data_IF_643487885986
#
_entry.id   IF_643487885986
#
_cell.length_a   1.000
_cell.length_b   1.000
_cell.length_c   1.000
_cell.angle_alpha   90.00
_cell.angle_beta   90.00
_cell.angle_gamma   90.00
#
_symmetry.space_group_name_H-M   'P 1'
#
loop_
_entity.id
_entity.type
_entity.pdbx_description
1 polymer ?
#
# COMPACT_ATOMS: atom_id res chain seq x y z
N UNK A 1 -20.31 -11.44 -13.08
CA UNK A 1 -19.88 -13.06 -11.69
C UNK A 1 -20.75 -12.93 -11.20
N UNK A 2 -21.34 -14.32 -11.22
CA UNK A 2 -22.14 -14.82 -9.51
C UNK A 2 -21.54 -15.18 -8.60
N UNK A 3 -21.53 -14.20 -8.05
CA UNK A 3 -20.97 -14.21 -6.40
C UNK A 3 -21.80 -15.41 -5.73
N UNK A 4 -23.14 -15.89 -6.04
CA UNK A 4 -23.71 -16.76 -4.91
C UNK A 4 -22.94 -18.17 -5.36
N UNK A 5 -22.53 -18.68 -6.99
CA UNK A 5 -22.05 -20.11 -6.23
C UNK A 5 -20.83 -20.38 -5.98
N UNK A 6 -20.21 -21.49 -5.48
CA UNK A 6 -18.82 -21.57 -5.00
C UNK A 6 -17.82 -22.30 -6.02
N UNK A 7 -16.80 -21.61 -5.68
CA UNK A 7 -15.41 -21.28 -6.69
C UNK A 7 -15.46 -23.07 -6.88
N UNK A 8 -14.97 -23.39 -8.09
CA UNK A 8 -14.53 -24.67 -8.56
C UNK A 8 -13.35 -24.81 -9.63
N UNK A 9 -12.81 -23.47 -9.46
CA UNK A 9 -11.47 -22.94 -9.65
C UNK A 9 -10.60 -21.91 -9.19
N UNK A 10 -9.23 -22.67 -8.55
CA UNK A 10 -8.50 -21.62 -8.04
C UNK A 10 -8.51 -19.83 -8.06
N UNK A 11 -8.35 -20.22 -9.57
CA UNK A 11 -8.17 -19.02 -10.18
C UNK A 11 -9.38 -17.97 -10.02
N UNK A 12 -10.72 -18.31 -9.84
CA UNK A 12 -12.09 -17.74 -9.80
C UNK A 12 -11.70 -17.44 -7.87
N UNK A 13 -11.67 -18.28 -7.50
CA UNK A 13 -11.33 -18.13 -6.26
C UNK A 13 -10.36 -16.67 -6.06
N UNK A 14 -9.13 -16.35 -6.02
CA UNK A 14 -8.57 -15.54 -6.17
C UNK A 14 -9.36 -13.87 -6.93
N UNK A 15 -9.68 -14.42 -7.67
CA UNK A 15 -10.58 -13.18 -8.37
C UNK A 15 -11.93 -12.77 -6.95
N UNK A 16 -12.49 -13.53 -6.55
CA UNK A 16 -13.32 -12.91 -5.72
C UNK A 16 -12.89 -12.88 -4.49
N UNK A 17 -12.02 -13.23 -3.96
CA UNK A 17 -11.43 -12.80 -2.60
C UNK A 17 -10.51 -11.49 -2.99
N UNK A 18 -9.75 -11.36 -3.88
CA UNK A 18 -9.63 -9.82 -4.37
C UNK A 18 -11.04 -8.77 -4.39
N UNK A 19 -11.72 -8.97 -4.94
CA UNK A 19 -12.87 -8.71 -5.21
C UNK A 19 -13.92 -7.69 -4.07
N UNK A 20 -14.24 -8.66 -3.29
CA UNK A 20 -14.00 -8.69 -2.22
C UNK A 20 -13.25 -7.44 -0.79
N UNK A 21 -11.95 -7.63 -1.08
CA UNK A 21 -10.96 -7.21 -0.25
C UNK A 21 -11.08 -5.22 -0.77
N UNK A 22 -11.26 -5.31 -2.40
CA UNK A 22 -11.52 -3.88 -2.64
C UNK A 22 -12.61 -3.23 -2.84
N UNK A 23 -13.74 -4.34 -2.67
CA UNK A 23 -14.82 -3.46 -1.50
C UNK A 23 -15.08 -3.41 -0.56
N UNK A 24 -13.64 -3.50 0.27
CA UNK A 24 -13.91 -3.83 1.99
C UNK A 24 -14.60 -4.65 2.46
N UNK A 25 -15.32 -5.49 1.65
CA UNK A 25 -16.29 -6.40 2.12
C UNK A 25 -14.82 -7.55 3.19
N UNK A 26 -13.86 -7.20 3.83
CA UNK A 26 -12.63 -8.38 4.86
C UNK A 26 -13.52 -9.63 5.02
N UNK A 27 -14.80 -9.82 5.83
CA UNK A 27 -15.39 -10.91 6.12
C UNK A 27 -15.91 -12.28 5.34
N UNK A 28 -15.99 -11.08 4.00
CA UNK A 28 -16.63 -11.88 2.54
C UNK A 28 -15.70 -12.76 2.67
N UNK A 29 -14.16 -12.07 1.96
CA UNK A 29 -13.02 -12.29 1.74
C UNK A 29 -12.64 -13.63 2.52
N UNK A 30 -12.59 -13.39 3.75
CA UNK A 30 -12.14 -14.38 4.39
C UNK A 30 -13.10 -15.85 4.80
N UNK A 31 -13.82 -15.26 4.99
CA UNK A 31 -15.09 -16.93 4.86
C UNK A 31 -15.16 -17.30 3.15
N UNK A 32 -14.78 -16.21 1.97
CA UNK A 32 -14.97 -16.94 0.69
C UNK A 32 -13.22 -18.26 0.96
N UNK A 33 -11.92 -17.50 1.47
CA UNK A 33 -11.23 -18.08 1.33
C UNK A 33 -11.23 -19.60 2.14
N UNK A 34 -11.52 -19.22 3.46
CA UNK A 34 -11.63 -20.44 4.47
C UNK A 34 -13.05 -22.08 3.87
N UNK A 35 -14.09 -21.06 3.24
CA UNK A 35 -15.23 -22.72 2.87
C UNK A 35 -13.84 -23.04 1.54
N UNK A 36 -13.12 -22.25 1.02
CA UNK A 36 -12.39 -22.99 -0.49
C UNK A 36 -10.47 -23.61 -0.18
N UNK A 37 -10.64 -24.07 1.48
CA UNK A 37 -8.80 -24.39 1.28
C UNK A 37 -8.56 -25.12 0.79
N UNK A 38 -9.23 -26.38 0.29
CA UNK A 38 -8.70 -27.05 -0.56
C UNK A 38 -8.27 -26.97 -2.42
N UNK A 39 -8.95 -25.46 -2.74
CA UNK A 39 -8.45 -24.47 -3.99
C UNK A 39 -6.95 -24.28 -3.19
N UNK A 40 -6.19 -23.69 -2.30
CA UNK A 40 -5.42 -23.24 -2.10
C UNK A 40 -4.31 -24.15 -2.25
N UNK A 41 -4.20 -25.70 -2.23
CA UNK A 41 -3.08 -26.51 -2.73
C UNK A 41 -2.76 -26.89 -4.03
N UNK A 42 -2.95 -25.45 -4.93
CA UNK A 42 -3.14 -25.22 -6.15
C UNK A 42 -2.23 -24.70 -6.78
N UNK A 43 -2.16 -24.52 -8.03
CA UNK A 43 -1.12 -23.53 -9.28
C UNK A 43 -1.31 -21.80 -8.32
N UNK A 44 -2.07 -21.08 -7.64
CA UNK A 44 -2.30 -20.23 -6.75
C UNK A 44 -2.18 -19.83 -5.47
N UNK A 45 -1.31 -21.36 -4.72
CA UNK A 45 -1.38 -21.34 -3.11
C UNK A 45 -0.57 -20.13 -2.61
N UNK A 46 0.76 -19.85 -3.36
CA UNK A 46 0.99 -19.05 -2.73
C UNK A 46 0.64 -17.28 -1.80
N UNK A 47 -0.08 -17.15 -3.56
CA UNK A 47 -1.22 -15.66 -3.57
C UNK A 47 -2.38 -16.21 -3.00
N UNK A 48 -3.26 -17.28 -2.66
CA UNK A 48 -4.03 -16.98 -2.12
C UNK A 48 -3.90 -17.39 -0.04
N UNK A 49 -2.44 -17.77 -0.56
CA UNK A 49 -2.01 -17.97 0.79
C UNK A 49 -1.39 -16.64 1.61
N UNK A 50 -1.23 -15.68 0.77
CA UNK A 50 -0.28 -14.42 1.45
C UNK A 50 -1.75 -13.61 1.89
N UNK A 51 -3.10 -13.45 0.04
CA UNK A 51 -4.36 -13.11 0.73
C UNK A 51 -5.07 -13.27 2.19
N UNK A 52 -4.94 -14.38 2.50
CA UNK A 52 -5.36 -15.43 3.65
C UNK A 52 -4.97 -14.87 4.89
N UNK A 53 -3.59 -14.67 5.12
CA UNK A 53 -2.65 -14.13 6.08
C UNK A 53 -3.14 -12.78 6.21
N UNK A 54 -2.97 -11.87 5.52
CA UNK A 54 -3.07 -10.42 5.41
C UNK A 54 -4.80 -10.21 5.53
N UNK A 55 -5.86 -11.12 5.47
CA UNK A 55 -7.01 -10.86 5.73
C UNK A 55 -6.80 -10.97 7.32
N UNK A 56 -6.47 -12.56 8.09
CA UNK A 56 -6.17 -12.38 9.70
C UNK A 56 -5.57 -11.51 10.38
N UNK A 57 -4.38 -10.88 9.55
CA UNK A 57 -3.56 -9.96 10.43
C UNK A 57 -4.09 -8.69 10.61
N UNK A 58 -4.89 -8.29 9.27
CA UNK A 58 -5.79 -6.63 9.22
C UNK A 58 -6.38 -6.85 10.42
N UNK A 59 -6.99 -8.02 10.66
CA UNK A 59 -8.50 -8.21 11.29
C UNK A 59 -7.85 -8.39 13.32
N UNK A 60 -6.42 -8.36 13.41
CA UNK A 60 -5.84 -8.99 14.34
C UNK A 60 -6.17 -10.15 15.23
N UNK A 61 -6.60 -11.13 13.91
CA UNK A 61 -6.78 -12.68 14.03
C UNK A 61 -5.82 -13.56 14.50
N UNK A 62 -4.88 -13.09 15.34
CA UNK A 62 -3.54 -13.60 15.90
C UNK A 62 -3.67 -15.37 15.70
N UNK A 63 -5.10 -15.92 16.34
CA UNK A 63 -4.71 -17.25 16.52
C UNK A 63 -5.49 -18.29 15.46
N UNK A 64 -6.55 -17.55 14.45
CA UNK A 64 -6.08 -18.09 13.80
C UNK A 64 -5.53 -17.84 12.40
N UNK A 65 -4.61 -17.09 12.48
CA UNK A 65 -3.17 -16.70 11.69
C UNK A 65 -2.37 -18.34 12.15
N UNK A 66 -2.33 -18.61 13.43
CA UNK A 66 -1.18 -19.54 14.05
C UNK A 66 -1.87 -20.87 13.40
N UNK A 67 -3.30 -20.79 13.81
CA UNK A 67 -3.89 -22.21 12.79
C UNK A 67 -3.69 -22.65 11.28
N UNK A 68 -4.07 -21.44 10.92
CA UNK A 68 -3.36 -21.69 9.53
C UNK A 68 -2.40 -21.79 8.90
N UNK A 69 -1.44 -20.71 9.99
CA UNK A 69 -0.15 -21.36 9.25
C UNK A 69 -0.20 -22.76 9.46
N UNK A 70 -0.33 -23.25 10.49
CA UNK A 70 -0.29 -24.85 10.79
C UNK A 70 -0.66 -26.01 9.86
N UNK A 71 -2.05 -24.96 9.73
CA UNK A 71 -2.68 -26.29 8.46
C UNK A 71 -1.25 -26.35 7.35
N UNK A 72 -0.78 -25.26 6.61
CA UNK A 72 -0.07 -24.91 5.60
C UNK A 72 1.12 -25.81 5.62
N UNK A 73 1.40 -25.91 6.60
CA UNK A 73 3.22 -26.56 7.24
C UNK A 73 2.74 -27.82 7.35
N UNK A 74 1.46 -28.20 7.47
CA UNK A 74 1.24 -29.94 7.61
C UNK A 74 1.19 -30.33 5.96
N UNK A 75 0.85 -29.79 4.96
CA UNK A 75 0.44 -29.92 3.93
C UNK A 75 1.58 -30.78 3.04
N UNK A 76 1.33 -32.14 2.38
CA UNK A 76 2.08 -33.38 1.84
C UNK A 76 3.52 -32.71 1.13
N UNK A 77 2.93 -31.61 0.31
CA UNK A 77 3.97 -31.21 -0.74
C UNK A 77 4.08 -29.27 -1.19
N UNK A 78 5.05 -28.76 -0.45
CA UNK A 78 5.18 -27.27 -0.68
C UNK A 78 6.45 -26.50 -1.36
N UNK A 79 6.00 -25.75 -2.36
CA UNK A 79 7.29 -25.67 -3.24
C UNK A 79 8.31 -24.44 -1.82
N UNK A 80 9.87 -24.59 -2.39
CA UNK A 80 10.55 -23.93 -1.43
C UNK A 80 10.19 -22.41 -1.26
N UNK A 81 9.73 -21.65 -2.18
CA UNK A 81 8.96 -20.24 -2.19
C UNK A 81 7.74 -20.37 -1.27
N UNK A 82 7.32 -20.86 -1.31
CA UNK A 82 5.80 -21.28 0.20
C UNK A 82 6.50 -21.89 1.47
N UNK A 83 7.49 -22.34 1.64
CA UNK A 83 8.10 -22.98 3.02
C UNK A 83 8.99 -21.16 3.29
N UNK A 84 9.94 -20.66 2.37
CA UNK A 84 10.30 -19.42 2.75
C UNK A 84 9.08 -18.46 3.27
N UNK A 85 8.08 -18.40 2.14
CA UNK A 85 7.31 -17.38 3.19
C UNK A 85 6.40 -17.79 4.34
N UNK A 86 6.08 -18.89 4.80
CA UNK A 86 5.70 -19.59 5.60
C UNK A 86 6.38 -19.13 7.12
N UNK A 87 8.04 -19.67 6.65
CA UNK A 87 8.85 -18.97 7.51
C UNK A 87 8.70 -17.53 7.98
N UNK A 88 8.57 -16.55 7.10
CA UNK A 88 8.49 -15.38 7.16
C UNK A 88 7.34 -15.19 8.01
N UNK A 89 6.50 -15.42 7.54
CA UNK A 89 5.05 -15.24 8.19
C UNK A 89 4.57 -15.68 9.22
N UNK A 90 5.55 -16.98 9.85
CA UNK A 90 5.52 -17.53 11.22
C UNK A 90 5.92 -16.08 12.21
N UNK A 91 7.19 -15.61 11.78
CA UNK A 91 7.90 -14.30 12.26
C UNK A 91 7.10 -13.05 12.30
N UNK A 92 6.25 -12.76 10.90
CA UNK A 92 5.47 -12.14 11.23
C UNK A 92 4.39 -12.35 12.32
N UNK A 93 3.89 -13.28 12.04
CA UNK A 93 2.59 -13.31 13.33
C UNK A 93 3.13 -13.07 14.50
N UNK A 94 4.23 -13.70 14.93
CA UNK A 94 4.70 -13.25 16.10
C UNK A 94 5.14 -12.21 16.30
N UNK A 95 5.69 -10.92 15.72
CA UNK A 95 6.20 -9.85 15.73
C UNK A 95 5.10 -9.04 16.08
N UNK A 96 3.45 -8.93 15.20
CA UNK A 96 2.27 -8.43 15.20
C UNK A 96 1.59 -9.07 16.35
N UNK A 97 1.47 -10.42 17.09
CA UNK A 97 0.48 -10.46 18.03
C UNK A 97 1.60 -10.21 19.30
N UNK A 98 2.53 -10.36 19.49
CA UNK A 98 3.77 -9.83 20.39
C UNK A 98 4.65 -8.53 19.53
N UNK A 99 3.74 -7.34 19.62
CA UNK A 99 4.70 -6.37 19.28
C UNK A 99 5.90 -5.89 20.19
N UNK A 100 7.37 -6.62 19.60
CA UNK A 100 8.21 -6.64 20.76
C UNK A 100 8.09 -5.09 20.71
N UNK A 101 8.56 -4.51 22.75
CA UNK A 101 8.50 -3.44 22.77
C UNK A 101 8.91 -2.39 21.71
N UNK A 102 8.52 -1.90 20.58
CA UNK A 102 9.12 -1.04 19.64
C UNK A 102 10.21 -0.21 20.23
N UNK A 103 10.89 -0.59 19.57
CA UNK A 103 12.41 0.20 20.68
C UNK A 103 11.76 2.06 20.59
N UNK A 104 11.22 1.68 21.97
CA UNK A 104 10.97 3.10 22.68
C UNK A 104 11.47 3.90 22.21
N UNK A 105 11.92 4.90 21.32
CA UNK A 105 12.88 5.46 21.04
C UNK A 105 12.67 6.96 22.28
N UNK A 106 13.76 6.85 22.81
CA UNK A 106 13.55 8.35 23.81
C UNK A 106 12.90 9.77 22.99
N UNK A 107 12.55 10.45 23.41
CA UNK A 107 12.13 11.48 22.81
C UNK A 107 12.84 12.23 22.13
N UNK A 108 14.09 12.25 22.99
CA UNK A 108 15.54 13.23 22.33
C UNK A 108 16.21 12.26 21.28
N UNK A 109 15.79 10.94 21.19
CA UNK A 109 16.41 10.31 20.24
C UNK A 109 15.67 10.52 18.97
N UNK A 110 14.28 10.71 19.05
CA UNK A 110 13.36 10.79 17.79
C UNK A 110 13.45 12.66 17.34
N UNK A 111 13.73 13.04 18.11
CA UNK A 111 13.94 14.53 17.75
C UNK A 111 15.33 14.53 17.19
N UNK A 112 16.56 14.17 17.28
CA UNK A 112 17.60 13.99 16.61
C UNK A 112 17.90 13.39 15.32
N UNK A 113 17.09 12.50 15.57
CA UNK A 113 16.80 11.22 14.29
C UNK A 113 15.69 12.24 12.68
N UNK A 114 14.97 12.81 13.37
CA UNK A 114 14.28 13.91 12.47
C UNK A 114 14.74 14.90 11.83
N UNK A 115 16.09 15.75 12.95
CA UNK A 115 16.61 16.86 12.28
C UNK A 115 17.50 16.88 11.94
N UNK A 116 18.44 15.44 12.11
CA UNK A 116 19.67 15.47 11.53
C UNK A 116 20.27 14.25 10.78
N UNK A 117 19.55 12.86 11.06
CA UNK A 117 19.72 11.66 10.29
C UNK A 117 19.60 11.55 8.84
N UNK A 118 20.23 10.80 8.09
CA UNK A 118 20.23 10.83 6.78
C UNK A 118 20.15 9.29 6.24
N UNK A 119 20.22 8.37 7.13
CA UNK A 119 20.17 6.73 7.28
C UNK A 119 18.62 6.57 6.71
N UNK A 120 17.99 6.40 5.84
CA UNK A 120 16.43 5.89 5.49
C UNK A 120 16.18 4.59 5.88
N UNK A 121 16.28 3.56 7.04
CA UNK A 121 16.40 2.66 7.28
C UNK A 121 16.00 3.54 8.56
N UNK A 122 16.95 3.69 9.64
CA UNK A 122 16.52 4.75 10.96
C UNK A 122 15.65 5.93 10.69
N UNK A 123 15.30 6.35 9.68
CA UNK A 123 14.45 7.46 9.36
C UNK A 123 12.77 6.74 9.24
N UNK A 124 12.64 5.89 8.56
CA UNK A 124 11.17 4.97 8.44
C UNK A 124 11.00 4.31 9.80
N UNK A 125 12.04 3.91 10.20
CA UNK A 125 11.79 3.02 11.72
C UNK A 125 11.12 4.08 12.92
N UNK A 126 11.57 4.97 12.65
CA UNK A 126 11.50 6.34 13.87
C UNK A 126 9.78 6.98 13.31
N UNK A 127 10.02 7.11 11.67
CA UNK A 127 8.40 7.94 11.09
C UNK A 127 6.91 6.52 11.50
N UNK A 128 7.59 5.59 11.16
CA UNK A 128 6.50 4.44 11.28
C UNK A 128 6.32 4.47 12.73
N UNK A 129 7.27 4.31 13.78
CA UNK A 129 6.92 4.04 14.96
C UNK A 129 5.80 5.35 15.46
N UNK A 130 6.11 6.43 15.05
CA UNK A 130 5.29 7.70 15.44
C UNK A 130 3.70 7.71 15.07
N UNK A 131 3.23 6.69 14.31
CA UNK A 131 1.64 6.41 14.76
C UNK A 131 1.35 5.76 15.90
N UNK A 132 2.16 5.28 16.80
CA UNK A 132 1.69 4.97 18.52
C UNK A 132 2.09 5.76 19.08
N UNK A 133 2.55 7.02 19.00
CA UNK A 133 3.08 7.93 20.12
C UNK A 133 1.68 8.89 20.02
N UNK A 134 1.89 10.12 20.80
CA UNK A 134 1.30 11.51 21.20
C UNK A 134 1.85 12.20 19.73
N UNK A 135 1.55 12.41 18.39
CA UNK A 135 2.33 13.27 17.25
C UNK A 135 2.14 14.92 17.83
N UNK A 136 2.18 15.03 18.83
CA UNK A 136 1.86 16.49 19.18
C UNK A 136 2.96 16.62 19.74
N UNK A 137 4.27 15.60 20.65
CA UNK A 137 5.18 16.24 21.26
C UNK A 137 6.49 16.69 19.97
N UNK A 138 6.28 15.74 18.61
CA UNK A 138 6.93 15.98 17.57
C UNK A 138 6.60 17.23 16.35
N UNK A 139 5.37 18.00 16.71
CA UNK A 139 4.91 18.75 15.41
C UNK A 139 6.29 19.09 15.02
N UNK A 140 6.99 20.35 15.84
CA UNK A 140 8.30 21.19 15.51
C UNK A 140 9.41 20.49 14.78
N UNK A 141 9.49 19.39 15.24
CA UNK A 141 10.44 18.50 14.52
C UNK A 141 9.87 17.85 12.63
N UNK A 142 8.67 17.55 13.04
CA UNK A 142 8.04 17.02 12.04
C UNK A 142 8.21 17.99 11.01
N UNK A 143 7.49 19.61 11.29
CA UNK A 143 7.51 21.09 10.23
C UNK A 143 9.01 21.24 10.08
N UNK A 144 10.52 21.12 10.58
CA UNK A 144 11.94 21.11 9.93
C UNK A 144 12.02 19.82 9.34
N UNK A 145 11.30 18.76 9.81
CA UNK A 145 11.54 17.66 8.83
C UNK A 145 10.98 17.48 7.52
N UNK A 146 9.86 17.86 7.02
CA UNK A 146 8.94 18.13 5.76
C UNK A 146 9.68 19.23 5.35
N UNK A 147 10.62 19.71 5.44
CA UNK A 147 11.19 20.61 4.53
C UNK A 147 12.94 20.63 4.11
N UNK A 148 13.60 19.41 4.76
CA UNK A 148 14.07 19.01 4.11
C UNK A 148 14.85 18.02 2.90
N UNK A 149 15.65 18.73 2.28
CA UNK A 149 16.29 18.68 1.09
C UNK A 149 17.37 17.44 0.92
N UNK A 150 17.63 16.80 1.95
CA UNK A 150 18.61 15.88 2.34
C UNK A 150 17.70 14.48 2.41
N UNK A 151 16.79 14.24 2.70
CA UNK A 151 15.87 13.29 2.76
C UNK A 151 14.87 12.41 1.85
N UNK A 152 14.61 11.38 1.47
CA UNK A 152 13.75 10.88 0.67
C UNK A 152 12.80 11.30 0.83
N UNK A 153 12.10 12.13 -0.61
CA UNK A 153 10.77 12.64 -0.85
C UNK A 153 9.64 11.96 -0.04
N UNK A 154 9.76 10.32 -0.29
CA UNK A 154 8.11 10.06 0.60
C UNK A 154 7.83 9.99 2.11
N UNK A 155 9.48 9.96 2.77
CA UNK A 155 9.58 10.39 4.25
C UNK A 155 9.13 11.57 4.17
N UNK A 156 9.33 12.82 3.80
CA UNK A 156 8.49 13.97 3.78
C UNK A 156 7.20 14.05 4.26
N UNK A 157 6.59 13.19 2.74
CA UNK A 157 5.20 12.96 2.46
C UNK A 157 4.75 12.23 3.91
N UNK A 158 5.22 11.40 4.17
CA UNK A 158 4.39 10.63 5.38
C UNK A 158 4.74 11.44 6.53
N UNK A 159 5.77 12.18 6.85
CA UNK A 159 5.83 13.06 7.51
C UNK A 159 4.66 14.32 7.71
N UNK A 160 3.99 14.54 6.49
CA UNK A 160 3.27 15.42 6.03
C UNK A 160 1.51 14.74 7.12
N UNK A 161 1.60 13.04 6.48
CA UNK A 161 0.46 12.71 6.68
C UNK A 161 0.09 12.26 8.34
N UNK A 162 1.12 12.36 9.00
CA UNK A 162 1.36 12.38 10.61
C UNK A 162 0.85 13.72 10.66
N UNK A 163 1.06 14.87 10.34
CA UNK A 163 0.35 15.93 10.63
C UNK A 163 -0.86 15.94 10.38
N UNK A 164 -1.36 15.40 9.17
CA UNK A 164 -3.04 15.38 8.77
C UNK A 164 -3.43 14.83 9.90
N UNK A 165 -3.19 13.64 9.65
CA UNK A 165 -3.41 12.37 11.25
C UNK A 165 -3.83 13.67 12.41
N UNK A 166 -2.68 14.10 13.09
CA UNK A 166 -3.03 15.00 14.20
C UNK A 166 -4.05 15.69 13.88
N UNK A 167 -4.61 16.08 12.83
CA UNK A 167 -5.53 17.16 12.15
C UNK A 167 -4.73 18.97 12.89
N UNK A 168 -3.39 18.78 12.77
CA UNK A 168 -2.66 20.42 13.10
C UNK A 168 -2.98 21.36 12.32
N UNK A 169 -3.60 22.64 13.03
CA UNK A 169 -4.75 23.59 12.85
C UNK A 169 -3.82 24.87 11.93
N UNK A 170 -2.28 24.83 11.53
CA UNK A 170 -1.50 25.90 10.83
C UNK A 170 -1.31 25.32 10.15
N UNK A 171 -0.89 26.66 9.15
CA UNK A 171 0.02 26.27 8.04
C UNK A 171 1.39 25.93 7.92
N UNK A 172 2.09 24.78 7.56
CA UNK A 172 3.33 24.34 7.06
C UNK A 172 3.82 24.64 6.05
N UNK A 173 4.99 24.89 5.57
CA UNK A 173 6.10 24.81 4.62
C UNK A 173 6.60 23.61 3.86
N UNK A 174 6.14 23.15 3.23
CA UNK A 174 6.23 21.41 2.50
C UNK A 174 7.16 21.83 1.06
N UNK A 175 8.28 20.98 1.29
CA UNK A 175 9.03 20.65 0.65
C UNK A 175 8.35 19.60 -0.35
N UNK A 176 7.77 19.86 -1.18
CA UNK A 176 6.81 18.91 -2.15
C UNK A 176 7.97 18.77 -3.39
N UNK A 177 7.35 17.78 -4.62
CA UNK A 177 8.34 18.11 -5.87
C UNK A 177 8.66 19.18 -6.64
N UNK A 178 8.12 20.13 -6.66
CA UNK A 178 7.61 21.09 -7.39
C UNK A 178 8.30 22.02 -6.65
N UNK A 179 8.85 21.97 -5.84
CA UNK A 179 9.08 23.52 -5.10
C UNK A 179 8.45 23.74 -3.18
N UNK A 180 8.39 24.64 -3.06
CA UNK A 180 8.43 24.78 -1.49
C UNK A 180 6.76 25.25 -1.87
N UNK A 181 5.93 24.73 -0.83
CA UNK A 181 4.33 24.60 -1.36
C UNK A 181 3.94 24.90 0.59
N UNK A 182 2.75 25.62 0.90
CA UNK A 182 2.12 25.91 2.04
C UNK A 182 1.03 25.16 2.01
N UNK A 183 0.79 24.40 2.93
CA UNK A 183 -0.23 23.63 3.23
C UNK A 183 -0.68 24.05 5.29
N UNK A 184 -2.44 23.42 4.82
CA UNK A 184 -2.54 23.41 6.21
C UNK A 184 -3.21 22.09 6.42
N UNK A 185 -2.44 21.18 7.05
CA UNK A 185 -2.58 19.62 7.78
C UNK A 185 -3.98 19.04 8.43
N UNK A 186 -4.94 20.49 8.56
CA UNK A 186 -5.72 20.18 9.39
C UNK A 186 -7.15 20.26 8.37
N UNK A 187 -6.64 20.47 7.04
CA UNK A 187 -7.57 20.94 5.67
C UNK A 187 -7.28 20.42 4.31
N UNK A 188 -6.25 19.38 4.68
CA UNK A 188 -5.98 18.23 3.86
C UNK A 188 -6.18 16.63 4.08
N UNK A 189 -7.25 16.34 3.40
CA UNK A 189 -7.07 15.34 3.27
C UNK A 189 -6.33 13.87 3.01
N UNK A 190 -5.94 12.72 3.81
CA UNK A 190 -5.56 11.71 3.88
C UNK A 190 -5.45 11.42 2.02
N UNK A 191 -4.60 10.86 1.71
CA UNK A 191 -4.00 10.47 0.17
C UNK A 191 -4.77 9.47 -0.02
N UNK A 192 -5.23 8.68 1.00
CA UNK A 192 -5.95 6.93 0.41
C UNK A 192 -7.29 7.10 0.99
N UNK A 193 -7.87 8.44 1.75
CA UNK A 193 -9.20 8.60 1.87
C UNK A 193 -10.54 9.20 1.15
N UNK A 194 -9.52 9.92 -0.10
CA UNK A 194 -10.46 10.01 -1.10
C UNK A 194 -10.99 9.75 -1.52
N UNK A 195 -12.58 10.33 -2.56
CA UNK A 195 -13.90 9.36 -2.82
C UNK A 195 -13.25 8.97 -4.09
N UNK A 196 -12.36 9.93 -4.78
CA UNK A 196 -11.89 9.78 -5.64
C UNK A 196 -10.68 8.34 -6.07
N UNK A 197 -9.86 8.61 -5.43
CA UNK A 197 -8.97 7.73 -4.99
C UNK A 197 -9.61 6.18 -4.91
N UNK A 198 -10.67 5.95 -4.25
CA UNK A 198 -11.28 4.44 -4.19
C UNK A 198 -12.31 4.48 -6.03
N UNK A 199 -12.69 5.48 -6.26
CA UNK A 199 -12.79 5.58 -7.79
C UNK A 199 -12.07 5.09 -8.86
N UNK A 200 -10.68 5.54 -8.95
CA UNK A 200 -9.70 5.07 -9.16
C UNK A 200 -9.64 3.83 -9.51
N UNK A 201 -9.26 3.49 -8.09
CA UNK A 201 -9.77 1.73 -7.81
C UNK A 201 -10.37 1.03 -8.84
N UNK A 202 -11.79 0.99 -8.40
CA UNK A 202 -12.16 0.35 -9.29
C UNK A 202 -12.15 1.01 -10.34
N UNK A 203 -12.11 1.67 -11.18
CA UNK A 203 -11.79 1.63 -12.70
C UNK A 203 -10.73 1.45 -13.16
N UNK A 204 -9.31 0.96 -12.65
CA UNK A 204 -8.30 0.23 -12.64
C UNK A 204 -8.87 -1.33 -12.96
N UNK A 205 -9.62 -1.09 -12.10
CA UNK A 205 -10.16 -3.04 -11.38
C UNK A 205 -11.28 -3.51 -12.64
N UNK A 206 -12.07 -2.30 -13.02
CA UNK A 206 -13.00 -2.84 -14.35
C UNK A 206 -12.22 -2.94 -15.52
N UNK A 207 -11.31 -1.94 -15.93
CA UNK A 207 -10.66 -2.06 -16.90
C UNK A 207 -9.37 -2.80 -17.40
N UNK A 208 -8.94 -3.37 -16.62
CA UNK A 208 -8.25 -4.16 -16.53
C UNK A 208 -8.75 -5.89 -17.16
N UNK A 209 -9.49 -5.80 -17.15
CA UNK A 209 -10.47 -6.88 -17.64
C UNK A 209 -10.05 -8.44 -17.20
N UNK A 210 -10.03 -8.66 -15.81
CA UNK A 210 -9.68 -9.70 -14.85
C UNK A 210 -8.46 -9.92 -15.08
N UNK A 211 -7.27 -9.35 -15.69
CA UNK A 211 -5.58 -9.55 -15.86
C UNK A 211 -5.08 -9.04 -14.09
N UNK A 212 -5.44 -10.41 -13.10
CA UNK A 212 -4.70 -9.92 -12.09
C UNK A 212 -3.63 -9.27 -12.18
N UNK A 213 -2.20 -9.53 -12.74
CA UNK A 213 -1.44 -9.40 -12.57
C UNK A 213 -1.53 -7.60 -13.24
N UNK A 214 -2.05 -7.38 -14.14
CA UNK A 214 -2.41 -5.89 -14.61
C UNK A 214 -3.18 -5.11 -13.67
N UNK A 215 -4.00 -5.74 -12.66
CA UNK A 215 -4.51 -4.76 -11.81
C UNK A 215 -3.78 -4.75 -10.75
N UNK A 216 -2.86 -5.55 -9.99
CA UNK A 216 -2.19 -5.63 -8.79
C UNK A 216 -0.86 -4.09 -9.15
N UNK A 217 -0.44 -4.62 -10.32
CA UNK A 217 1.01 -3.59 -10.69
C UNK A 217 0.38 -2.18 -10.97
N UNK A 218 -0.91 -1.95 -11.48
CA UNK A 218 -1.87 -0.74 -11.71
C UNK A 218 -2.06 0.04 -10.01
N UNK A 219 -2.75 -0.75 -9.02
CA UNK A 219 -2.93 -0.37 -8.08
C UNK A 219 -1.32 -0.07 -7.40
N UNK A 220 -0.35 -0.17 -7.47
CA UNK A 220 0.67 -0.54 -6.76
C UNK A 220 1.35 0.78 -7.48
N UNK A 221 1.41 1.38 -8.84
CA UNK A 221 2.15 2.00 -9.80
C UNK A 221 1.39 3.35 -9.17
N UNK A 222 -0.11 3.46 -8.88
CA UNK A 222 -1.37 4.28 -8.60
C UNK A 222 -0.98 5.11 -7.31
N UNK A 223 -0.87 4.07 -6.49
CA UNK A 223 -0.53 4.07 -5.03
C UNK A 223 1.01 5.34 -4.89
N UNK A 224 2.39 4.36 -5.68
CA UNK A 224 3.35 5.21 -6.00
C UNK A 224 2.87 7.13 -6.49
N UNK A 225 2.06 6.93 -7.36
CA UNK A 225 1.72 8.35 -8.12
C UNK A 225 1.29 9.03 -7.10
N UNK A 226 -0.08 8.58 -5.79
CA UNK A 226 -0.25 9.00 -5.37
C UNK A 226 0.84 9.85 -3.90
N UNK A 227 1.35 9.10 -3.32
CA UNK A 227 2.39 9.16 -2.57
C UNK A 227 3.75 10.25 -3.10
N UNK A 228 4.17 10.71 -4.18
CA UNK A 228 4.87 10.92 -4.84
C UNK A 228 4.23 12.56 -5.40
N UNK A 229 3.06 12.70 -5.39
CA UNK A 229 2.16 14.13 -5.81
C UNK A 229 1.81 14.59 -4.54
N UNK A 230 1.49 13.76 -3.41
CA UNK A 230 0.87 14.40 -2.63
C UNK A 230 1.41 16.07 -1.84
N UNK A 231 0.61 16.76 -1.36
CA UNK A 231 -0.45 16.91 -1.15
C UNK A 231 -1.21 17.39 -2.45
N UNK A 232 -0.82 17.41 -3.31
CA UNK A 232 -1.54 17.98 -5.24
C UNK A 232 -2.26 17.15 -5.43
N UNK A 233 -3.20 18.26 -5.65
CA UNK A 233 -5.04 17.31 -6.35
C UNK A 233 -4.44 17.15 -7.53
N UNK A 234 -4.30 15.58 -8.12
CA UNK A 234 -4.36 15.10 -8.86
C UNK A 234 -5.53 15.08 -9.98
N UNK A 235 -6.46 14.96 -9.80
CA UNK A 235 -8.10 14.47 -9.69
C UNK A 235 -8.57 15.39 -10.82
N UNK A 236 -8.35 16.42 -10.84
CA UNK A 236 -8.76 17.81 -11.77
C UNK A 236 -8.08 17.01 -13.30
N UNK A 237 -7.27 16.28 -13.38
CA UNK A 237 -6.87 15.25 -14.78
C UNK A 237 -8.12 14.50 -14.86
N UNK A 238 -8.91 14.29 -14.01
CA UNK A 238 -9.96 13.32 -14.38
C UNK A 238 -9.60 11.51 -14.37
N UNK A 239 -10.74 11.53 -13.23
CA UNK A 239 -10.25 10.07 -12.30
C UNK A 239 -10.31 8.67 -13.93
N UNK A 240 -10.91 9.03 -14.65
CA UNK A 240 -10.84 7.67 -15.90
C UNK A 240 -9.68 7.67 -16.86
N UNK A 241 -9.15 9.46 -17.00
CA UNK A 241 -7.65 9.54 -17.37
C UNK A 241 -6.72 9.07 -16.44
N UNK A 242 -6.43 9.32 -15.61
CA UNK A 242 -5.81 8.48 -14.43
C UNK A 242 -5.57 6.98 -14.64
N UNK A 243 -6.78 6.38 -14.63
CA UNK A 243 -6.89 5.07 -14.32
C UNK A 243 -6.47 4.65 -15.65
N UNK A 244 -6.57 4.80 -16.73
CA UNK A 244 -6.14 4.30 -18.23
C UNK A 244 -4.73 4.66 -18.65
N UNK A 245 -4.08 5.93 -18.17
CA UNK A 245 -2.46 6.26 -17.96
C UNK A 245 -2.16 4.81 -17.29
N UNK A 246 -2.33 4.60 -15.63
CA UNK A 246 -1.70 3.99 -14.67
C UNK A 246 -1.80 1.98 -15.90
N UNK A 247 -2.89 2.19 -16.22
CA UNK A 247 -3.18 0.36 -16.69
C UNK A 247 -2.13 0.69 -18.05
N UNK A 248 -1.76 1.64 -18.72
CA UNK A 248 -0.97 1.51 -19.90
C UNK A 248 0.39 1.30 -19.24
N UNK A 249 0.63 1.98 -18.13
CA UNK A 249 2.47 1.58 -17.89
C UNK A 249 2.29 0.61 -17.21
N UNK A 250 1.32 -0.04 -16.39
CA UNK A 250 1.07 -1.29 -16.02
C UNK A 250 1.70 -2.53 -17.19
N UNK A 251 1.10 -2.40 -18.25
CA UNK A 251 1.00 -3.20 -19.05
C UNK A 251 2.29 -2.96 -20.44
N UNK A 252 3.27 -2.08 -20.22
CA UNK A 252 4.77 -1.50 -20.37
C UNK A 252 5.03 -2.28 -19.45
N UNK A 253 5.50 -2.52 -18.29
CA UNK A 253 5.98 -2.92 -17.49
C UNK A 253 6.01 -4.70 -17.28
N UNK A 254 4.58 -5.23 -17.56
CA UNK A 254 4.63 -6.78 -18.21
C UNK A 254 4.68 -6.79 -19.27
N UNK A 255 5.47 -6.33 -20.26
CA UNK A 255 5.46 -6.59 -21.67
C UNK A 255 4.36 -7.18 -22.36
N UNK A 256 2.93 -6.57 -21.64
CA UNK A 256 1.75 -7.34 -22.27
C UNK A 256 1.54 -6.62 -23.67
N UNK A 257 0.41 -7.13 -24.53
CA UNK A 257 0.26 -6.15 -25.72
C UNK A 257 -0.73 -5.12 -24.88
N UNK A 258 0.01 -4.00 -25.48
CA UNK A 258 -0.72 -2.63 -25.61
C UNK A 258 -2.48 -2.34 -25.67
N UNK A 259 -2.90 -2.04 -24.74
CA UNK A 259 -4.68 -1.49 -25.19
C UNK A 259 -4.58 -0.36 -26.21
N UNK A 260 -5.29 0.41 -26.92
CA UNK A 260 -5.43 1.13 -27.68
C UNK A 260 -5.42 2.23 -26.89
N UNK A 261 -4.99 3.19 -26.80
CA UNK A 261 -5.08 4.93 -25.99
C UNK A 261 -5.01 5.62 -26.85
N UNK A 262 -5.93 6.85 -26.83
CA UNK A 262 -5.85 8.03 -27.20
C UNK A 262 -4.28 8.73 -26.68
N UNK A 263 -3.81 10.12 -27.74
CA UNK A 263 -2.30 10.68 -27.53
C UNK A 263 -2.40 11.30 -26.43
N UNK A 264 -3.51 11.45 -25.90
CA UNK A 264 -3.77 12.11 -24.31
C UNK A 264 -3.51 11.23 -22.81
N UNK A 265 -4.20 10.29 -23.28
CA UNK A 265 -3.82 9.06 -22.23
C UNK A 265 -2.20 8.51 -22.30
N UNK A 266 -1.43 8.55 -23.46
CA UNK A 266 -0.28 8.20 -23.63
C UNK A 266 0.22 9.04 -22.86
N UNK A 267 0.43 10.44 -23.42
CA UNK A 267 1.35 11.78 -23.05
C UNK A 267 1.05 11.85 -21.62
N UNK A 268 0.47 11.58 -20.73
CA UNK A 268 -0.45 11.44 -19.45
C UNK A 268 0.15 10.01 -18.91
N UNK A 269 0.62 9.10 -19.31
CA UNK A 269 1.42 7.97 -18.78
C UNK A 269 2.55 8.33 -18.70
N UNK A 270 3.29 8.87 -19.78
CA UNK A 270 4.56 9.11 -19.74
C UNK A 270 4.73 10.12 -18.65
N UNK A 271 3.70 11.41 -18.59
CA UNK A 271 4.47 11.88 -17.29
C UNK A 271 4.57 11.59 -15.96
N UNK A 272 3.28 10.83 -16.09
CA UNK A 272 2.90 10.16 -14.74
C UNK A 272 4.43 8.38 -14.04
N UNK A 273 4.55 7.93 -15.06
CA UNK A 273 5.52 7.34 -14.98
C UNK A 273 6.92 7.94 -14.57
N UNK A 274 7.50 9.19 -15.75
CA UNK A 274 8.01 10.16 -15.15
C UNK A 274 8.42 10.56 -13.68
N UNK A 275 6.93 10.84 -12.84
CA UNK A 275 7.22 10.93 -11.92
C UNK A 275 7.44 9.72 -11.00
N UNK A 276 6.87 8.64 -11.16
CA UNK A 276 7.31 7.44 -10.49
C UNK A 276 9.02 7.03 -10.46
N UNK A 277 9.27 6.93 -11.45
CA UNK A 277 10.66 6.65 -11.92
C UNK A 277 11.81 7.84 -11.12
N UNK A 278 11.43 8.95 -11.07
CA UNK A 278 12.66 9.79 -10.33
C UNK A 278 12.43 10.13 -9.03
N UNK A 279 11.22 9.32 -8.43
CA UNK A 279 11.75 9.07 -7.04
C UNK A 279 12.34 8.00 -6.19
N UNK A 280 13.46 7.93 -5.62
CA UNK A 280 14.21 7.36 -5.14
C UNK A 280 13.61 6.34 -4.54
N UNK A 281 13.67 5.07 -5.04
CA UNK A 281 13.15 3.48 -4.51
C UNK A 281 13.61 3.40 -2.72
N UNK A 282 12.79 3.91 -1.97
CA UNK A 282 12.85 3.25 -0.19
C UNK A 282 13.05 1.34 -0.49
N UNK A 283 14.24 1.38 -0.70
CA UNK A 283 14.86 -0.28 -0.22
C UNK A 283 14.70 -0.55 1.32
N UNK A 284 13.41 -0.72 1.17
CA UNK A 284 13.08 -1.11 2.73
C UNK A 284 13.84 -3.28 3.35
#
# INVERSE_FOLDING_TARGET
MDLTKESKDPKELLMRVSCFMIKGESDKALDEIEKNQSLIETKYQLRLMNLHFELLLSKKLFDEARIALKHYEDLPYVSQEVEEFMRGMKERIEDESHPKATHKYEIDEVLDILEKETDNSKISQVLFSLKNYNVNIYIDSLKIFIKRSDVNPNFRTYALILLVDAKYDENVEFLSRNGVIIVNPSKANPPFMDVNFNEVCKLITEKANHDISITETSLHLFNCYIIDTYPEDIYEIGVDKISSAIILIAEKYLSKKLSSFDEEIIKLSEKIQNIIESTPEIRL
#
